data_IF_603546237528
#
_entry.id   IF_603546237528
#
_cell.length_a   1.000
_cell.length_b   1.000
_cell.length_c   1.000
_cell.angle_alpha   90.00
_cell.angle_beta   90.00
_cell.angle_gamma   90.00
#
_symmetry.space_group_name_H-M   'P 1'
#
loop_
_entity.id
_entity.type
_entity.pdbx_description
1 polymer ?
#
# COMPACT_ATOMS: atom_id res chain seq x y z
N UNK A 1 5.54 -20.48 3.78
CA UNK A 1 4.19 -19.56 3.31
C UNK A 1 4.44 -18.85 2.11
N UNK A 2 2.80 -18.85 0.91
CA UNK A 2 2.70 -18.16 0.13
C UNK A 2 2.31 -16.35 0.67
N UNK A 3 3.39 -16.08 -0.26
CA UNK A 3 3.60 -14.50 -0.07
C UNK A 3 2.65 -13.74 -0.62
N UNK A 4 1.90 -13.06 -0.50
CA UNK A 4 0.89 -12.08 -0.51
C UNK A 4 1.00 -11.52 -2.24
N UNK A 5 0.26 -11.73 -2.81
CA UNK A 5 0.56 -11.08 -4.63
C UNK A 5 0.32 -9.67 -4.25
N UNK A 6 1.63 -8.89 -4.57
CA UNK A 6 1.94 -7.88 -5.01
C UNK A 6 0.79 -6.71 -5.17
N UNK A 7 -0.25 -7.40 -6.08
CA UNK A 7 -1.37 -6.60 -6.67
C UNK A 7 -2.47 -6.05 -5.80
N UNK A 8 -2.30 -7.37 -4.80
CA UNK A 8 -3.20 -7.36 -3.91
C UNK A 8 -3.39 -6.19 -2.87
N UNK A 9 -1.55 -6.49 -2.31
CA UNK A 9 -1.08 -5.64 -1.44
C UNK A 9 -1.38 -4.09 -2.17
N UNK A 10 -1.08 -3.90 -3.14
CA UNK A 10 -1.15 -2.35 -3.91
C UNK A 10 -2.72 -2.27 -3.56
N UNK A 11 -3.41 -2.58 -4.15
CA UNK A 11 -4.86 -2.79 -3.86
C UNK A 11 -5.37 -2.42 -2.51
N UNK A 12 -4.88 -3.02 -1.71
CA UNK A 12 -4.90 -2.71 0.00
C UNK A 12 -4.55 -1.41 0.19
N UNK A 13 -3.53 -0.71 -0.39
CA UNK A 13 -2.82 0.51 0.07
C UNK A 13 -3.31 1.54 -0.60
N UNK A 14 -4.09 1.31 -1.54
CA UNK A 14 -5.22 2.36 -2.23
C UNK A 14 -6.54 2.51 -1.84
N UNK A 15 -6.95 1.40 -0.67
CA UNK A 15 -7.91 1.69 -0.24
C UNK A 15 -7.97 2.07 1.13
N UNK A 16 -6.98 1.77 1.57
CA UNK A 16 -5.93 2.34 2.68
C UNK A 16 -6.34 4.01 2.87
N UNK A 17 -5.71 4.34 2.17
CA UNK A 17 -5.44 5.92 1.23
C UNK A 17 -7.06 6.88 1.05
N UNK A 18 -8.11 5.73 0.73
CA UNK A 18 -8.78 6.55 0.28
C UNK A 18 -9.51 6.55 1.72
N UNK A 19 -9.91 5.58 2.55
CA UNK A 19 -10.40 5.29 3.45
C UNK A 19 -9.55 6.43 4.95
N UNK A 20 -8.67 6.20 4.69
CA UNK A 20 -7.87 7.55 5.39
C UNK A 20 -8.32 9.04 5.34
N UNK A 21 -8.70 9.38 4.17
CA UNK A 21 -9.28 10.10 4.00
C UNK A 21 -10.86 10.42 4.32
N UNK A 22 -11.58 9.59 4.10
CA UNK A 22 -12.86 9.58 4.75
C UNK A 22 -13.44 9.43 5.99
N UNK A 23 -12.33 9.06 7.14
CA UNK A 23 -12.26 8.76 8.03
C UNK A 23 -12.22 10.67 8.69
N UNK A 24 -11.08 11.38 7.55
CA UNK A 24 -11.24 12.67 8.31
C UNK A 24 -12.10 13.39 7.87
N UNK A 25 -12.79 13.09 6.49
CA UNK A 25 -14.01 14.46 6.32
C UNK A 25 -15.15 13.51 7.44
N UNK A 26 -15.31 12.33 7.77
CA UNK A 26 -16.08 11.92 8.66
C UNK A 26 -15.96 11.19 9.79
N UNK A 27 -15.13 11.99 11.17
CA UNK A 27 -14.91 11.39 11.84
C UNK A 27 -15.90 10.75 13.44
N UNK A 28 -17.19 10.85 13.00
CA UNK A 28 -17.96 10.53 13.51
C UNK A 28 -18.69 9.41 13.03
N UNK A 29 -18.79 8.98 11.74
CA UNK A 29 -18.92 7.85 10.84
C UNK A 29 -17.81 6.39 11.49
N UNK A 30 -18.56 5.92 12.77
CA UNK A 30 -18.08 4.68 12.73
C UNK A 30 -17.74 3.44 12.08
N UNK A 31 -18.84 3.43 10.86
CA UNK A 31 -18.51 2.13 10.22
C UNK A 31 -17.59 2.64 8.90
N UNK A 32 -17.30 4.23 8.84
CA UNK A 32 -15.79 4.45 8.08
C UNK A 32 -14.48 4.42 8.38
N UNK A 33 -14.68 4.40 10.11
CA UNK A 33 -13.41 3.87 10.78
C UNK A 33 -12.91 2.31 10.83
N UNK A 34 -14.21 1.87 11.62
CA UNK A 34 -14.10 0.41 11.65
C UNK A 34 -13.64 0.14 10.03
N UNK A 35 -13.91 0.23 9.38
CA UNK A 35 -13.41 -0.39 7.67
C UNK A 35 -11.81 0.12 7.42
N UNK A 36 -11.62 1.68 8.15
CA UNK A 36 -10.03 1.72 7.99
C UNK A 36 -9.12 0.85 8.99
N UNK A 37 -9.55 0.71 10.29
CA UNK A 37 -9.26 -0.15 11.27
C UNK A 37 -8.88 -1.91 10.41
N UNK A 38 -9.95 -1.89 9.99
CA UNK A 38 -9.71 -3.71 9.46
C UNK A 38 -8.81 -3.54 8.49
N UNK A 39 -8.88 -2.42 7.56
CA UNK A 39 -7.91 -2.69 6.31
C UNK A 39 -6.17 -2.66 7.37
N UNK A 40 -6.16 -1.44 8.19
CA UNK A 40 -4.82 -0.94 9.05
C UNK A 40 -4.46 -2.40 9.51
N UNK A 41 -5.28 -3.18 9.85
CA UNK A 41 -5.19 -4.52 10.92
C UNK A 41 -4.32 -5.93 9.82
N UNK A 42 -5.30 -5.62 8.63
CA UNK A 42 -4.71 -6.70 7.61
C UNK A 42 -3.54 -6.44 7.19
N UNK A 43 -3.37 -4.98 6.99
CA UNK A 43 -1.99 -4.65 6.91
C UNK A 43 -0.96 -5.45 7.83
N UNK A 44 -0.92 -5.14 8.97
CA UNK A 44 -0.20 -5.22 10.19
C UNK A 44 -0.13 -6.61 9.84
N UNK A 45 -0.94 -7.51 9.78
CA UNK A 45 -0.79 -8.98 9.72
C UNK A 45 0.09 -9.38 8.46
N UNK A 46 -0.42 -9.32 7.47
CA UNK A 46 0.44 -9.40 6.22
C UNK A 46 1.87 -8.96 6.01
N UNK A 47 2.15 -8.03 7.07
CA UNK A 47 3.81 -7.30 6.70
C UNK A 47 4.55 -7.70 7.93
N UNK A 48 4.02 -8.58 8.87
CA UNK A 48 4.60 -8.66 10.27
C UNK A 48 4.90 -7.40 10.83
N UNK A 49 3.90 -6.18 11.27
CA UNK A 49 4.17 -5.03 11.69
C UNK A 49 3.61 -4.83 12.98
N UNK A 50 4.02 -4.04 13.87
CA UNK A 50 2.87 -4.04 15.32
C UNK A 50 1.95 -2.60 15.25
N UNK A 51 2.58 -1.59 14.24
CA UNK A 51 1.69 -0.77 13.59
C UNK A 51 1.13 -0.39 12.15
N UNK A 52 0.57 0.56 12.43
CA UNK A 52 0.04 0.74 11.04
C UNK A 52 0.65 1.69 9.98
N UNK A 53 1.36 2.62 10.84
CA UNK A 53 2.47 3.33 10.13
C UNK A 53 3.12 2.18 9.25
N UNK A 54 4.32 1.37 10.67
CA UNK A 54 4.98 0.59 10.18
C UNK A 54 4.70 -0.49 8.55
N UNK A 55 3.58 -0.70 9.33
CA UNK A 55 2.98 -1.44 8.36
C UNK A 55 2.58 -1.28 6.51
N UNK A 56 2.38 -0.12 6.61
CA UNK A 56 2.10 0.64 5.35
C UNK A 56 3.38 1.43 4.36
N UNK A 57 4.47 1.45 5.28
CA UNK A 57 5.62 1.80 4.55
C UNK A 57 6.67 0.36 4.21
N UNK A 58 6.11 -0.82 5.05
CA UNK A 58 6.64 -2.38 4.73
C UNK A 58 5.93 -2.79 3.35
N UNK A 59 4.54 -2.41 3.35
CA UNK A 59 3.89 -2.80 2.03
C UNK A 59 4.43 -1.80 0.94
N UNK A 60 4.57 -0.76 0.95
CA UNK A 60 5.25 0.10 0.27
C UNK A 60 6.53 -0.31 -0.81
N UNK A 61 7.48 -0.85 0.07
CA UNK A 61 8.74 -1.49 -0.09
C UNK A 61 8.25 -2.51 -0.98
N UNK A 62 8.05 -3.33 -0.07
CA UNK A 62 7.13 -4.68 -0.45
C UNK A 62 6.49 -4.81 -2.10
N UNK A 63 5.89 -3.72 -2.13
CA UNK A 63 5.17 -3.30 -3.82
C UNK A 63 6.09 -3.03 -4.98
N UNK A 64 7.06 -2.28 -3.97
CA UNK A 64 8.05 -1.48 -5.06
C UNK A 64 9.36 -2.30 -5.60
N UNK A 65 9.42 -3.40 -4.45
CA UNK A 65 10.16 -4.37 -4.58
C UNK A 65 9.41 -5.63 -6.20
N UNK A 66 8.27 -5.73 -5.73
CA UNK A 66 7.43 -6.93 -6.63
C UNK A 66 7.33 -5.80 -7.91
N UNK A 67 7.50 -5.08 -7.97
CA UNK A 67 6.72 -4.27 -9.69
C UNK A 67 8.34 -4.31 -10.22
N UNK A 68 8.19 -4.74 -11.35
CA UNK A 68 8.74 -4.48 -12.55
C UNK A 68 9.34 -3.19 -12.78
N UNK A 69 10.71 -2.75 -12.45
CA UNK A 69 11.28 -1.54 -12.76
C UNK A 69 10.49 -1.03 -14.32
N UNK A 70 10.05 -0.09 -14.68
CA UNK A 70 9.92 0.02 -16.02
C UNK A 70 11.32 0.11 -16.53
N UNK A 71 11.97 -0.55 -17.09
CA UNK A 71 13.41 -0.38 -18.03
C UNK A 71 13.35 0.73 -18.94
N UNK A 72 14.01 2.09 -18.00
CA UNK A 72 14.24 3.13 -18.75
C UNK A 72 15.03 2.52 -20.39
N UNK A 73 14.43 3.25 -21.33
CA UNK A 73 14.89 2.46 -22.91
C UNK A 73 16.01 4.26 -22.67
N UNK A 74 17.57 3.92 -22.02
CA UNK A 74 18.45 4.72 -22.38
C UNK A 74 18.67 4.83 -24.11
N UNK A 75 17.77 5.17 -24.82
CA UNK A 75 17.86 5.86 -25.78
C UNK A 75 18.92 6.68 -26.02
N UNK A 76 20.22 6.23 -26.52
CA UNK A 76 21.61 6.90 -27.14
C UNK A 76 21.02 7.97 -27.98
N UNK A 77 21.37 8.95 -27.36
CA UNK A 77 21.22 9.85 -28.44
C UNK A 77 23.27 10.46 -28.82
N UNK A 78 23.83 9.55 -29.15
CA UNK A 78 24.84 9.41 -29.93
C UNK A 78 24.17 10.03 -31.62
N UNK A 79 24.68 11.36 -31.60
CA UNK A 79 24.10 12.04 -32.97
C UNK A 79 24.94 13.39 -32.54
N UNK A 80 26.28 13.45 -33.12
CA UNK A 80 27.08 13.94 -34.55
C UNK A 80 26.90 15.28 -34.69
#
# INVERSE_FOLDING_TARGET
MLLPDTNTVDRLLRHYRTQERSVLARPCDLSVRRRFEDTAYTLCVLMGERTAHEAVRAAERYVSQGRPTPREPLGGLAGS
#
